data_IF_617326504760
#
_entry.id   IF_617326504760
#
_cell.length_a   1.000
_cell.length_b   1.000
_cell.length_c   1.000
_cell.angle_alpha   90.00
_cell.angle_beta   90.00
_cell.angle_gamma   90.00
#
_symmetry.space_group_name_H-M   'P 1'
#
loop_
_entity.id
_entity.type
_entity.pdbx_description
1 polymer ?
#
# COMPACT_ATOMS: atom_id res chain seq x y z
N UNK A 1 -0.53 -19.84 9.49
CA UNK A 1 -0.52 -18.63 9.06
C UNK A 1 -0.71 -17.45 9.92
N UNK A 2 0.12 -15.81 10.24
CA UNK A 2 -0.65 -15.39 10.97
C UNK A 2 -1.42 -14.02 10.03
N UNK A 3 -2.61 -13.52 10.55
CA UNK A 3 -3.10 -12.59 10.09
C UNK A 3 -2.82 -11.40 9.99
N UNK A 4 -2.90 -10.23 9.70
CA UNK A 4 -1.88 -9.08 9.91
C UNK A 4 -3.26 -7.93 10.20
N UNK A 5 -4.28 -8.50 10.94
CA UNK A 5 -5.44 -8.26 11.96
C UNK A 5 -5.95 -7.06 11.36
N UNK A 6 -5.47 -6.12 10.65
CA UNK A 6 -6.08 -4.92 9.52
C UNK A 6 -6.71 -5.42 8.39
N UNK A 7 -7.98 -5.28 7.48
CA UNK A 7 -8.77 -5.22 6.21
C UNK A 7 -7.63 -3.60 5.62
N UNK A 8 -6.63 -3.96 5.16
CA UNK A 8 -5.93 -3.29 4.83
C UNK A 8 -6.60 -2.24 3.61
N UNK A 9 -7.00 -3.44 2.64
CA UNK A 9 -7.99 -2.93 1.32
C UNK A 9 -9.08 -1.86 1.25
N UNK A 10 -9.78 -2.31 2.31
CA UNK A 10 -11.08 -1.93 2.82
C UNK A 10 -10.86 -0.66 3.68
N UNK A 11 -9.74 -0.32 4.52
CA UNK A 11 -9.71 0.59 5.64
C UNK A 11 -8.48 1.49 5.47
N UNK A 12 -7.71 1.13 4.59
CA UNK A 12 -6.42 2.37 4.01
C UNK A 12 -6.95 2.84 3.15
N UNK A 13 -5.53 4.19 3.10
CA UNK A 13 -5.48 4.54 2.33
C UNK A 13 -4.09 4.31 1.06
N UNK A 14 -4.54 4.21 -0.35
CA UNK A 14 -3.89 3.84 -1.04
C UNK A 14 -2.68 5.23 -1.29
N UNK A 15 -1.28 4.32 -1.00
CA UNK A 15 -0.13 5.66 -1.38
C UNK A 15 1.00 4.90 -2.21
N UNK A 16 1.79 5.43 -2.80
CA UNK A 16 3.10 4.81 -3.57
C UNK A 16 4.32 5.88 -2.84
N UNK A 17 5.36 5.84 -3.15
CA UNK A 17 6.34 6.44 -3.46
C UNK A 17 7.08 6.93 -4.69
N UNK A 18 5.85 6.59 -5.47
CA UNK A 18 6.72 7.28 -6.91
C UNK A 18 5.30 7.89 -7.18
N UNK A 19 5.82 9.43 -7.67
CA UNK A 19 5.42 10.44 -8.27
C UNK A 19 4.48 10.18 -9.49
N UNK A 20 5.19 9.42 -10.40
CA UNK A 20 4.57 9.45 -11.68
C UNK A 20 3.31 8.57 -11.84
N UNK A 21 3.52 7.16 -10.83
CA UNK A 21 2.50 6.56 -10.66
C UNK A 21 0.86 7.10 -10.13
N UNK A 22 1.44 8.21 -8.80
CA UNK A 22 0.27 9.03 -8.46
C UNK A 22 -0.17 10.21 -9.46
N UNK A 23 0.14 10.21 -10.45
CA UNK A 23 -0.67 10.90 -11.20
C UNK A 23 -1.56 10.28 -12.19
N UNK A 24 -1.26 8.97 -12.29
CA UNK A 24 -2.40 8.35 -13.16
C UNK A 24 -3.71 8.01 -11.84
N UNK A 25 -3.66 8.65 -10.85
CA UNK A 25 -5.01 8.52 -10.41
C UNK A 25 -5.92 9.92 -9.88
N UNK A 26 -5.02 11.00 -9.92
CA UNK A 26 -5.93 12.15 -10.02
C UNK A 26 -4.06 13.61 -9.17
N UNK A 27 -5.02 14.42 -8.72
CA UNK A 27 -3.89 15.31 -7.78
C UNK A 27 -2.91 14.57 -7.25
N UNK A 28 -2.40 15.30 -7.21
CA UNK A 28 -1.52 14.61 -5.96
C UNK A 28 -1.22 15.13 -4.63
N UNK A 29 -1.52 14.18 -3.64
CA UNK A 29 -1.18 14.92 -2.30
C UNK A 29 0.14 13.66 -1.48
N UNK A 30 0.34 14.70 -0.56
CA UNK A 30 1.45 14.03 0.65
C UNK A 30 0.42 14.04 1.53
N UNK A 31 0.43 12.40 1.99
CA UNK A 31 -0.56 12.08 3.51
C UNK A 31 0.70 12.19 4.57
N UNK A 32 0.38 12.64 5.61
CA UNK A 32 0.73 12.59 6.37
C UNK A 32 0.07 12.04 8.12
N UNK A 33 0.02 10.63 8.27
CA UNK A 33 -0.62 10.38 9.03
C UNK A 33 -0.24 10.90 10.61
N UNK A 34 -1.60 11.23 11.62
CA UNK A 34 -1.53 11.60 12.42
C UNK A 34 -1.48 10.63 13.61
N UNK A 35 -0.26 9.93 14.68
CA UNK A 35 -0.98 9.43 15.71
C UNK A 35 -0.22 7.59 15.26
N UNK A 36 -1.32 6.55 15.58
CA UNK A 36 -0.66 5.12 15.22
C UNK A 36 -1.07 5.05 14.11
N UNK A 37 -0.14 4.74 13.19
CA UNK A 37 -0.06 4.30 11.79
C UNK A 37 0.05 2.87 11.67
N UNK A 38 0.15 2.05 10.81
CA UNK A 38 0.34 0.43 9.95
C UNK A 38 0.65 0.86 8.44
N UNK A 39 1.02 0.06 7.90
CA UNK A 39 1.48 -0.21 7.00
C UNK A 39 1.35 -1.35 5.93
N UNK A 40 0.97 -1.94 5.13
CA UNK A 40 1.29 -2.70 4.33
C UNK A 40 1.46 -2.65 3.21
N UNK A 41 2.94 -3.39 2.56
CA UNK A 41 3.47 -3.49 1.40
C UNK A 41 3.82 -4.38 0.55
N UNK A 42 4.12 -5.05 -0.27
CA UNK A 42 5.30 -5.70 -1.02
C UNK A 42 6.01 -5.21 -1.96
N UNK A 43 7.33 -5.97 -1.68
CA UNK A 43 8.52 -5.62 -2.57
C UNK A 43 8.59 -5.85 -3.84
N UNK A 44 7.92 -6.96 -4.50
CA UNK A 44 7.77 -7.72 -5.74
C UNK A 44 6.42 -7.40 -6.55
N UNK A 45 5.13 -6.53 -5.78
CA UNK A 45 4.26 -6.54 -6.35
C UNK A 45 3.97 -4.85 -6.23
N UNK A 46 3.55 -4.36 -8.00
CA UNK A 46 3.28 -3.03 -7.68
C UNK A 46 2.37 -2.38 -7.59
N UNK A 47 1.33 -3.26 -8.33
CA UNK A 47 -0.38 -3.10 -7.58
C UNK A 47 -1.26 -4.16 -7.15
N UNK A 48 -1.55 -4.37 -6.22
CA UNK A 48 -2.69 -5.39 -5.96
C UNK A 48 -3.37 -6.18 -6.85
N UNK A 49 -4.21 -5.16 -7.50
CA UNK A 49 -4.96 -4.90 -8.80
C UNK A 49 -4.37 -6.82 -9.66
N UNK A 50 -2.84 -6.41 -9.63
CA UNK A 50 -2.05 -7.25 -10.18
C UNK A 50 -2.46 -8.23 -10.21
N UNK A 51 -3.08 -9.17 -9.34
CA UNK A 51 -4.00 -10.57 -8.71
C UNK A 51 -4.71 -10.81 -10.01
N UNK A 52 -5.50 -10.22 -10.60
CA UNK A 52 -6.32 -9.98 -11.33
C UNK A 52 -5.55 -11.09 -13.05
N UNK A 53 -4.67 -10.71 -13.19
CA UNK A 53 -3.45 -11.01 -14.17
C UNK A 53 -3.03 -13.19 -13.59
N UNK A 54 -3.57 -13.22 -12.39
CA UNK A 54 -3.36 -14.78 -11.99
C UNK A 54 -4.47 -14.89 -11.83
N UNK A 55 -5.81 -15.82 -12.43
CA UNK A 55 -7.26 -16.17 -11.90
C UNK A 55 -6.93 -17.12 -11.31
N UNK A 56 -6.07 -18.50 -11.51
CA UNK A 56 -5.23 -19.55 -11.09
C UNK A 56 -5.14 -19.82 -9.15
N UNK A 57 -4.62 -18.48 -8.89
CA UNK A 57 -4.08 -18.31 -7.30
C UNK A 57 -5.15 -17.69 -6.60
N UNK A 58 -5.14 -17.99 -5.89
CA UNK A 58 -5.69 -17.96 -4.54
C UNK A 58 -5.29 -16.49 -3.58
N UNK A 59 -6.15 -15.56 -3.24
CA UNK A 59 -5.45 -14.23 -2.70
C UNK A 59 -4.54 -14.68 -1.54
N UNK A 60 -4.74 -15.67 -1.25
CA UNK A 60 -3.36 -15.96 0.01
C UNK A 60 -2.17 -16.57 -0.48
N UNK A 61 -2.03 -16.97 -1.52
CA UNK A 61 -0.69 -17.62 -2.21
C UNK A 61 -0.02 -16.42 -3.12
N UNK A 62 -1.05 -15.22 -3.58
CA UNK A 62 -0.30 -14.28 -4.03
C UNK A 62 0.15 -13.48 -3.01
N UNK A 63 -0.60 -13.39 -1.77
CA UNK A 63 0.15 -12.39 -0.73
C UNK A 63 1.86 -13.03 0.19
N UNK A 64 1.36 -14.23 -0.34
CA UNK A 64 2.84 -14.74 0.07
C UNK A 64 3.99 -15.21 -1.08
N UNK A 65 3.27 -15.55 -1.90
CA UNK A 65 4.69 -15.11 -3.47
C UNK A 65 5.03 -13.75 -3.23
N UNK A 66 4.30 -12.89 -3.04
CA UNK A 66 4.59 -11.44 -3.23
C UNK A 66 4.89 -10.74 -2.51
N UNK A 67 5.39 -11.56 -0.72
CA UNK A 67 6.15 -10.65 -0.03
C UNK A 67 5.45 -9.69 0.96
N UNK A 68 4.21 -9.51 1.16
CA UNK A 68 3.56 -8.85 1.30
C UNK A 68 3.39 -8.76 3.04
N UNK A 69 3.76 -7.71 3.48
CA UNK A 69 4.49 -7.26 5.04
C UNK A 69 4.02 -5.99 5.60
N UNK A 70 3.84 -6.06 6.87
CA UNK A 70 3.47 -4.89 7.96
C UNK A 70 4.85 -4.07 8.27
N UNK A 71 4.69 -2.24 7.92
CA UNK A 71 5.42 -2.19 8.70
C UNK A 71 7.00 -1.13 7.58
N UNK A 72 8.15 -0.80 8.13
CA UNK A 72 9.09 -0.82 7.33
C UNK A 72 8.92 0.55 6.40
N UNK A 73 8.18 1.82 6.45
CA UNK A 73 8.05 2.78 5.99
C UNK A 73 9.15 3.52 4.96
N UNK A 74 10.55 3.03 5.41
CA UNK A 74 11.20 3.43 4.58
C UNK A 74 11.90 2.43 3.19
N UNK A 75 11.63 1.53 3.44
CA UNK A 75 11.29 0.74 2.26
C UNK A 75 10.08 0.59 1.66
N UNK A 76 9.33 0.44 1.76
CA UNK A 76 8.15 0.54 1.36
C UNK A 76 8.03 2.14 0.45
N UNK A 77 8.04 3.05 0.70
CA UNK A 77 8.63 4.32 0.04
C UNK A 77 9.55 4.25 -1.26
N UNK A 78 10.57 3.40 -0.22
CA UNK A 78 11.80 3.18 -1.58
C UNK A 78 11.55 2.02 -2.79
N UNK A 79 10.41 0.96 -2.41
CA UNK A 79 9.80 0.67 -3.55
C UNK A 79 9.17 0.91 -4.68
N UNK A 80 8.71 2.27 -4.62
CA UNK A 80 7.76 2.98 -5.13
C UNK A 80 6.25 1.84 -5.72
N UNK A 81 6.05 0.74 -4.71
CA UNK A 81 4.75 0.17 -5.43
C UNK A 81 3.49 0.83 -4.13
N UNK A 82 2.39 0.02 -4.16
CA UNK A 82 1.76 0.30 -3.52
C UNK A 82 1.85 0.19 -2.28
N UNK A 83 1.47 1.13 -0.86
CA UNK A 83 1.42 1.21 0.26
C UNK A 83 0.14 1.70 0.79
N UNK A 84 -0.03 0.39 0.94
CA UNK A 84 -1.66 0.65 2.35
C UNK A 84 -1.43 1.16 3.61
N UNK A 85 -1.57 2.72 3.60
CA UNK A 85 -1.73 3.23 4.98
C UNK A 85 -2.72 2.90 5.56
N UNK A 86 -2.63 2.38 6.76
CA UNK A 86 -3.49 2.29 7.79
C UNK A 86 -3.58 3.68 8.99
N UNK A 87 -4.44 4.23 9.31
CA UNK A 87 -4.71 5.38 10.27
C UNK A 87 -5.88 6.31 10.62
N UNK A 88 -6.30 6.42 11.93
CA UNK A 88 -7.20 7.23 12.09
C UNK A 88 -7.46 8.54 11.72
N UNK A 89 -6.45 9.51 11.84
CA UNK A 89 -6.36 10.71 11.25
C UNK A 89 -5.32 10.91 10.37
N UNK A 90 -5.30 11.42 9.62
CA UNK A 90 -4.20 12.02 8.42
C UNK A 90 -4.48 13.52 8.35
N UNK A 91 -3.39 14.25 7.75
CA UNK A 91 -3.50 15.66 6.73
C UNK A 91 -3.28 15.10 5.11
N UNK A 92 -3.93 16.08 4.54
CA UNK A 92 -3.65 16.11 3.38
C UNK A 92 -2.94 17.24 3.19
N UNK A 93 -1.51 17.45 2.25
CA UNK A 93 -0.73 18.63 2.13
C UNK A 93 -1.21 18.34 -0.08
N UNK A 94 -1.58 19.40 -0.49
CA UNK A 94 -1.33 19.40 -2.01
C UNK A 94 0.28 19.09 -2.38
N UNK A 95 0.46 18.48 -3.54
CA UNK A 95 1.91 18.08 -4.08
C UNK A 95 1.82 19.55 -4.79
N UNK A 96 2.61 20.85 -4.70
CA UNK A 96 2.75 21.27 -5.88
C UNK A 96 4.34 21.52 -6.63
#
# INVERSE_FOLDING_TARGET
MKKFGIRFRSQSIFCTGDIQSAKQYGEIAVIEPIGDFEICWSPKCHDLIEIEDYPWMSIEEFIIENEYQIGNLQKAIKSCNEIMLFCEKYKVVSYE
#
